data_IF_343072257043
#
_entry.id   IF_343072257043
#
_cell.length_a   1.000
_cell.length_b   1.000
_cell.length_c   1.000
_cell.angle_alpha   90.00
_cell.angle_beta   90.00
_cell.angle_gamma   90.00
#
_symmetry.space_group_name_H-M   'P 1'
#
loop_
_entity.id
_entity.type
_entity.pdbx_description
1 polymer ?
#
# COMPACT_ATOMS: atom_id res chain seq x y z
N UNK A 1 59.72 -49.24 31.33
CA UNK A 1 60.35 -48.53 32.20
C UNK A 1 60.38 -47.45 31.22
N UNK A 2 59.90 -46.24 31.12
CA UNK A 2 59.93 -44.94 30.48
C UNK A 2 60.11 -44.53 29.31
N UNK A 3 59.41 -43.73 28.75
CA UNK A 3 59.35 -42.31 28.44
C UNK A 3 58.11 -42.14 28.14
N UNK A 4 57.26 -41.22 28.38
CA UNK A 4 56.43 -40.23 28.00
C UNK A 4 56.87 -39.35 26.62
N UNK A 5 56.26 -39.30 25.69
CA UNK A 5 56.87 -37.78 24.46
C UNK A 5 55.61 -37.25 24.26
N UNK A 6 55.12 -36.45 25.23
CA UNK A 6 55.00 -35.49 24.35
C UNK A 6 54.07 -35.06 23.38
N UNK A 7 52.68 -34.54 23.11
CA UNK A 7 51.87 -33.92 22.86
C UNK A 7 52.36 -32.61 21.71
N UNK A 8 51.56 -32.32 20.82
CA UNK A 8 51.86 -31.09 19.84
C UNK A 8 50.88 -30.88 19.20
N UNK A 9 50.06 -30.20 18.74
CA UNK A 9 49.73 -29.38 17.67
C UNK A 9 49.08 -29.89 16.16
N UNK A 10 47.15 -30.15 16.42
CA UNK A 10 47.18 -29.98 15.13
C UNK A 10 45.88 -29.40 15.53
N UNK A 11 45.70 -28.08 15.18
CA UNK A 11 44.78 -27.21 15.51
C UNK A 11 43.75 -27.14 13.96
N UNK A 12 42.38 -27.56 14.04
CA UNK A 12 41.24 -27.43 13.54
C UNK A 12 40.35 -28.00 14.47
N UNK A 13 39.32 -27.17 14.38
CA UNK A 13 37.78 -26.61 13.92
C UNK A 13 37.32 -25.66 14.57
N UNK A 14 37.44 -23.95 14.72
CA UNK A 14 36.57 -22.48 14.86
C UNK A 14 35.37 -22.98 13.74
N UNK A 15 34.64 -23.20 14.47
CA UNK A 15 33.36 -22.70 13.60
C UNK A 15 31.99 -23.20 14.10
N UNK A 16 31.50 -22.56 15.75
CA UNK A 16 30.90 -22.39 15.95
C UNK A 16 30.34 -20.75 15.64
N UNK A 17 29.73 -20.63 14.20
CA UNK A 17 28.75 -19.49 14.09
C UNK A 17 27.50 -19.95 14.64
N UNK A 18 27.79 -19.03 15.95
CA UNK A 18 26.77 -18.42 16.30
C UNK A 18 26.02 -17.62 15.37
N UNK A 19 25.10 -18.06 14.96
CA UNK A 19 24.09 -17.37 14.44
C UNK A 19 23.40 -16.17 15.62
N UNK A 20 23.67 -14.92 15.77
CA UNK A 20 22.76 -14.30 16.30
C UNK A 20 21.59 -14.31 16.01
N UNK A 21 20.65 -14.74 16.56
CA UNK A 21 19.04 -14.86 16.49
C UNK A 21 18.83 -13.50 16.10
N UNK A 22 18.60 -13.49 14.75
CA UNK A 22 18.27 -12.14 14.32
C UNK A 22 17.53 -11.53 15.39
N UNK A 23 18.02 -9.80 15.41
CA UNK A 23 17.00 -9.02 16.01
C UNK A 23 15.68 -9.37 16.55
N UNK A 24 15.09 -9.40 17.38
CA UNK A 24 13.27 -9.37 16.95
C UNK A 24 13.22 -8.00 16.40
N UNK A 25 13.03 -8.32 15.36
CA UNK A 25 12.20 -7.04 14.08
C UNK A 25 10.57 -6.97 15.07
N UNK A 26 10.59 -5.63 15.73
CA UNK A 26 9.29 -5.84 15.91
C UNK A 26 8.25 -5.76 14.36
N UNK A 27 8.19 -6.45 13.97
CA UNK A 27 7.48 -6.86 12.85
C UNK A 27 6.12 -6.70 12.85
N UNK A 28 5.11 -6.02 13.83
CA UNK A 28 3.54 -5.66 12.90
C UNK A 28 4.26 -5.34 11.99
N UNK A 29 4.08 -6.06 10.94
CA UNK A 29 3.49 -6.25 9.49
C UNK A 29 1.77 -5.23 9.87
N UNK A 30 1.90 -3.73 9.99
CA UNK A 30 0.46 -3.89 10.11
C UNK A 30 0.04 -4.26 8.42
N UNK A 31 -0.81 -5.42 8.60
CA UNK A 31 -1.85 -5.80 7.53
C UNK A 31 -3.07 -4.67 7.88
N UNK A 32 -3.57 -3.78 7.29
CA UNK A 32 -4.32 -3.07 7.54
C UNK A 32 -6.10 -3.75 7.70
N UNK A 33 -6.44 -3.72 8.74
CA UNK A 33 -7.92 -4.50 9.45
C UNK A 33 -8.54 -4.97 8.26
N UNK A 34 -8.99 -3.50 6.98
CA UNK A 34 -9.33 -3.60 5.64
C UNK A 34 -8.96 -4.87 4.62
N UNK A 35 -7.94 -5.47 4.38
CA UNK A 35 -7.48 -6.40 4.20
C UNK A 35 -8.10 -7.86 4.30
N UNK A 36 -8.94 -8.15 5.27
CA UNK A 36 -9.50 -9.20 5.78
C UNK A 36 -10.74 -9.91 5.35
N UNK A 37 -10.29 -10.91 4.51
CA UNK A 37 -11.04 -11.83 3.59
C UNK A 37 -11.63 -11.58 1.96
N UNK A 38 -10.40 -10.42 1.64
CA UNK A 38 -10.06 -10.57 0.32
C UNK A 38 -9.80 -12.01 -0.53
N UNK A 39 -10.37 -12.03 -1.86
CA UNK A 39 -9.89 -12.81 -2.30
C UNK A 39 -9.37 -12.52 -3.97
N UNK A 40 -8.52 -12.79 -3.95
CA UNK A 40 -7.64 -12.61 -5.32
C UNK A 40 -6.80 -14.00 -5.97
N UNK A 41 -7.61 -14.33 -7.25
CA UNK A 41 -6.73 -15.55 -7.89
C UNK A 41 -5.46 -15.16 -8.35
N UNK A 42 -4.33 -15.72 -7.57
CA UNK A 42 -3.38 -15.76 -8.47
C UNK A 42 -2.84 -16.35 -9.14
N UNK A 43 -3.66 -16.97 -9.77
CA UNK A 43 -3.13 -18.27 -11.20
C UNK A 43 -3.19 -18.36 -12.37
N UNK A 44 -2.48 -17.98 -12.84
CA UNK A 44 -2.46 -19.01 -14.18
C UNK A 44 -3.43 -18.49 -15.35
N UNK A 45 -4.05 -17.27 -15.18
CA UNK A 45 -4.89 -17.04 -16.26
C UNK A 45 -4.46 -16.41 -17.21
N UNK A 46 -4.55 -16.20 -18.54
CA UNK A 46 -4.94 -15.02 -19.27
C UNK A 46 -5.70 -13.85 -18.76
N UNK A 47 -5.88 -13.46 -17.74
CA UNK A 47 -6.61 -12.54 -17.30
C UNK A 47 -5.89 -11.00 -17.18
N UNK A 48 -5.82 -9.98 -17.45
CA UNK A 48 -5.48 -9.06 -18.16
C UNK A 48 -6.29 -8.08 -17.24
N UNK A 49 -7.18 -8.31 -16.41
CA UNK A 49 -8.09 -7.42 -15.52
C UNK A 49 -6.70 -6.78 -14.60
N UNK A 50 -6.97 -5.54 -14.41
CA UNK A 50 -6.52 -4.62 -13.18
C UNK A 50 -7.15 -3.87 -12.44
N UNK A 51 -6.59 -3.51 -11.26
CA UNK A 51 -7.38 -2.11 -10.49
C UNK A 51 -5.81 -1.63 -9.85
N UNK A 52 -6.45 -0.07 -9.84
CA UNK A 52 -4.92 0.91 -9.82
C UNK A 52 -5.82 1.33 -8.74
N UNK A 53 -5.63 2.17 -7.44
CA UNK A 53 -6.15 2.82 -6.44
C UNK A 53 -4.90 4.19 -6.10
N UNK A 54 -4.99 5.17 -6.54
CA UNK A 54 -4.17 5.83 -6.26
C UNK A 54 -3.60 5.78 -4.69
N UNK A 55 -3.00 6.47 -3.91
CA UNK A 55 -2.43 6.83 -2.09
C UNK A 55 -2.94 8.33 -2.05
N UNK A 56 -3.27 9.11 -2.75
CA UNK A 56 -3.11 10.46 -2.50
C UNK A 56 -4.42 11.08 -3.08
N UNK A 57 -4.79 12.47 -2.87
CA UNK A 57 -5.92 13.02 -3.25
C UNK A 57 -6.02 14.07 -2.55
N UNK A 58 -6.41 15.39 -3.09
CA UNK A 58 -7.01 16.47 -2.61
C UNK A 58 -7.91 17.29 -2.63
N UNK A 59 -8.98 17.31 -1.37
CA UNK A 59 -10.64 17.36 -2.02
C UNK A 59 -10.14 19.32 -1.51
N UNK A 60 -9.60 19.83 -2.37
CA UNK A 60 -9.40 21.59 -2.04
C UNK A 60 -10.73 21.87 -3.16
N UNK A 61 -11.31 21.42 -4.48
CA UNK A 61 -11.98 21.92 -4.98
C UNK A 61 -11.56 22.61 -6.15
N UNK A 62 -10.22 22.02 -6.61
CA UNK A 62 -9.89 23.27 -7.61
C UNK A 62 -10.14 22.90 -9.16
N UNK A 63 -10.38 21.35 -9.01
CA UNK A 63 -11.06 20.14 -10.21
C UNK A 63 -9.66 19.07 -10.18
N UNK A 64 -8.65 18.95 -9.42
CA UNK A 64 -7.56 18.21 -9.68
C UNK A 64 -7.63 17.14 -8.65
N UNK A 65 -7.92 15.81 -8.47
CA UNK A 65 -7.86 14.78 -7.70
C UNK A 65 -8.49 15.37 -6.38
N UNK A 66 -9.86 16.04 -6.83
CA UNK A 66 -10.52 16.32 -5.65
C UNK A 66 -11.36 14.59 -5.06
N UNK A 67 -11.04 13.69 -5.71
CA UNK A 67 -11.99 12.84 -4.90
C UNK A 67 -10.94 11.72 -5.32
N UNK A 68 -11.10 10.26 -4.88
CA UNK A 68 -10.67 9.27 -4.07
C UNK A 68 -11.06 8.12 -5.09
N UNK A 69 -11.10 7.77 -5.94
CA UNK A 69 -11.69 6.53 -6.50
C UNK A 69 -10.87 5.49 -7.29
N UNK A 70 -11.09 4.28 -7.54
CA UNK A 70 -10.00 3.01 -8.17
C UNK A 70 -10.59 3.36 -9.72
N UNK A 71 -9.19 3.66 -10.27
CA UNK A 71 -9.65 2.95 -11.56
C UNK A 71 -9.34 1.16 -12.00
N UNK A 72 -9.23 1.12 -13.20
CA UNK A 72 -9.37 -0.04 -14.13
C UNK A 72 -9.47 -0.73 -14.81
N UNK A 73 -9.03 -1.72 -15.04
CA UNK A 73 -9.56 -2.28 -16.57
C UNK A 73 -10.04 -3.79 -16.55
N UNK A 74 -10.77 -4.32 -17.18
CA UNK A 74 -11.30 -5.42 -17.66
C UNK A 74 -12.02 -5.95 -16.36
N UNK A 75 -12.63 -5.06 -15.73
CA UNK A 75 -13.28 -5.63 -14.55
C UNK A 75 -15.32 -4.97 -14.61
N UNK A 76 -15.73 -6.22 -14.38
CA UNK A 76 -17.15 -6.05 -14.44
C UNK A 76 -17.76 -5.75 -13.24
N UNK A 77 -17.85 -6.05 -12.04
CA UNK A 77 -17.94 -5.68 -10.75
C UNK A 77 -16.92 -5.08 -9.60
N UNK A 78 -17.25 -4.25 -8.72
CA UNK A 78 -16.01 -3.98 -8.00
C UNK A 78 -17.36 -3.21 -6.90
N UNK A 79 -16.50 -3.89 -5.42
CA UNK A 79 -16.97 -3.01 -4.02
C UNK A 79 -16.07 -2.15 -3.57
N UNK A 80 -16.07 -0.81 -3.67
CA UNK A 80 -15.11 -0.11 -2.96
C UNK A 80 -15.48 0.91 -1.70
N UNK A 81 -15.25 0.41 -0.66
CA UNK A 81 -15.13 0.69 0.53
C UNK A 81 -14.13 1.55 1.37
N UNK A 82 -14.01 3.07 2.21
CA UNK A 82 -13.27 3.88 2.87
C UNK A 82 -13.66 3.44 4.10
N UNK A 83 -12.45 3.54 5.25
CA UNK A 83 -12.84 3.47 6.44
C UNK A 83 -11.61 4.54 6.75
N UNK A 84 -11.80 5.39 8.24
CA UNK A 84 -11.44 6.24 8.59
C UNK A 84 -10.33 5.63 9.66
N UNK A 85 -9.80 6.17 10.79
CA UNK A 85 -8.55 5.57 11.06
C UNK A 85 -8.82 4.45 12.52
N UNK A 86 -9.86 4.67 12.98
CA UNK A 86 -11.07 4.02 13.95
C UNK A 86 -11.43 3.02 13.06
N UNK A 87 -11.42 2.49 11.53
CA UNK A 87 -12.14 1.90 10.91
C UNK A 87 -13.47 1.44 10.89
N UNK A 88 -14.29 2.62 11.10
CA UNK A 88 -15.73 3.24 10.45
C UNK A 88 -15.96 3.14 9.25
N UNK A 89 -17.13 2.95 8.56
CA UNK A 89 -17.16 2.83 7.39
C UNK A 89 -17.21 4.35 6.74
N UNK A 90 -17.10 5.19 6.01
CA UNK A 90 -16.79 6.73 5.71
C UNK A 90 -17.49 6.75 4.47
N UNK A 91 -17.41 5.38 3.76
CA UNK A 91 -17.73 5.38 2.04
C UNK A 91 -17.69 3.99 1.46
N UNK A 92 -19.20 3.14 1.00
CA UNK A 92 -19.08 2.34 0.03
C UNK A 92 -19.91 2.75 -0.99
N UNK A 93 -19.35 1.94 -2.02
CA UNK A 93 -20.17 1.98 -3.43
C UNK A 93 -19.34 0.56 -4.76
N UNK A 94 -20.91 -0.13 -4.74
CA UNK A 94 -20.79 -1.04 -5.82
C UNK A 94 -20.59 -0.46 -7.14
N UNK A 95 -21.08 1.37 -7.40
CA UNK A 95 -21.32 1.28 -9.17
C UNK A 95 -19.55 1.79 -9.28
N UNK A 96 -19.50 1.14 -10.32
CA UNK A 96 -17.53 1.47 -11.01
C UNK A 96 -17.50 2.71 -11.48
N UNK A 97 -16.56 2.82 -11.10
CA UNK A 97 -15.86 4.76 -11.57
C UNK A 97 -16.79 5.81 -10.14
N UNK A 98 -17.17 5.61 -9.73
CA UNK A 98 -17.55 6.37 -8.68
C UNK A 98 -17.01 6.55 -7.19
N UNK A 99 -16.26 7.84 -7.06
CA UNK A 99 -15.13 8.30 -6.24
C UNK A 99 -16.26 9.35 -4.57
N UNK A 100 -15.02 9.08 -3.75
CA UNK A 100 -15.28 9.55 -2.81
C UNK A 100 -14.68 11.21 -2.37
N UNK A 101 -15.15 12.24 -2.15
CA UNK A 101 -14.52 13.66 -2.14
C UNK A 101 -14.91 13.55 -0.19
N UNK A 102 -13.95 13.67 0.16
CA UNK A 102 -13.56 14.09 1.59
C UNK A 102 -13.96 15.76 1.98
N UNK A 103 -14.64 15.43 3.42
CA UNK A 103 -14.60 16.88 3.52
C UNK A 103 -13.51 17.59 4.06
N UNK A 104 -13.42 19.11 3.45
CA UNK A 104 -12.63 19.64 3.81
C UNK A 104 -11.51 19.58 5.16
N UNK A 105 -10.28 19.45 5.11
CA UNK A 105 -9.58 19.48 6.75
C UNK A 105 -8.36 21.17 6.49
N UNK A 106 -7.75 20.65 7.33
CA UNK A 106 -7.10 22.20 7.97
C UNK A 106 -6.09 22.26 6.52
N UNK A 107 -5.66 23.51 6.92
CA UNK A 107 -4.45 24.34 6.06
C UNK A 107 -3.01 23.47 6.40
N UNK A 108 -2.49 23.34 5.72
CA UNK A 108 -0.73 22.10 5.99
C UNK A 108 -0.90 21.11 6.95
N UNK A 109 -2.04 20.55 7.00
CA UNK A 109 -2.57 19.17 7.09
C UNK A 109 -2.97 17.88 6.24
N UNK A 110 -2.65 16.80 6.78
CA UNK A 110 -3.45 15.84 6.24
C UNK A 110 -4.31 14.44 7.14
N UNK A 111 -5.26 13.89 6.43
CA UNK A 111 -6.08 12.79 6.71
C UNK A 111 -5.59 11.33 6.17
N UNK A 112 -5.87 10.56 6.82
CA UNK A 112 -5.34 8.81 6.43
C UNK A 112 -6.91 8.17 6.46
N UNK A 113 -7.03 7.32 5.56
CA UNK A 113 -8.35 6.60 5.16
C UNK A 113 -7.18 4.91 4.68
N UNK A 114 -8.09 4.18 5.33
CA UNK A 114 -8.29 3.07 4.63
C UNK A 114 -8.91 2.45 3.65
N UNK A 115 -8.57 1.56 2.78
CA UNK A 115 -9.45 1.36 1.71
C UNK A 115 -9.38 -0.31 1.45
N UNK A 116 -10.98 -0.88 0.91
CA UNK A 116 -11.01 -2.14 0.62
C UNK A 116 -11.56 -2.47 -1.13
N UNK A 117 -11.06 -2.88 -1.64
CA UNK A 117 -11.83 -3.16 -2.92
C UNK A 117 -12.06 -4.70 -3.37
N UNK A 118 -13.11 -5.39 -3.55
CA UNK A 118 -13.47 -6.56 -3.92
C UNK A 118 -13.85 -6.23 -5.52
N UNK A 119 -13.02 -6.80 -6.44
CA UNK A 119 -13.66 -7.00 -7.99
C UNK A 119 -13.34 -8.04 -8.50
N UNK A 120 -14.55 -8.47 -9.61
CA UNK A 120 -14.71 -9.58 -10.48
C UNK A 120 -14.24 -8.76 -11.82
N UNK A 121 -13.26 -9.61 -12.54
CA UNK A 121 -12.96 -9.36 -13.86
C UNK A 121 -13.91 -10.34 -14.56
N UNK A 122 -13.82 -9.37 -16.50
CA UNK A 122 -14.05 -9.94 -17.38
C UNK A 122 -14.27 -11.68 -17.58
N UNK A 123 -13.19 -12.01 -17.10
CA UNK A 123 -12.67 -13.50 -16.62
C UNK A 123 -13.21 -14.40 -15.55
N UNK A 124 -14.20 -13.36 -14.70
CA UNK A 124 -14.89 -13.88 -14.11
C UNK A 124 -13.39 -14.91 -12.80
N UNK A 125 -12.81 -13.41 -12.59
CA UNK A 125 -11.64 -13.89 -11.94
C UNK A 125 -11.82 -12.66 -10.64
N UNK A 126 -11.08 -13.16 -9.31
CA UNK A 126 -11.32 -12.19 -8.43
C UNK A 126 -9.95 -11.77 -8.27
N UNK A 127 -10.26 -10.16 -7.68
CA UNK A 127 -8.57 -9.08 -7.28
C UNK A 127 -9.19 -8.56 -5.95
N UNK A 128 -8.56 -8.95 -4.91
CA UNK A 128 -8.26 -8.23 -4.12
C UNK A 128 -7.19 -7.25 -3.65
N UNK A 129 -7.61 -6.19 -3.23
CA UNK A 129 -6.68 -4.65 -3.13
C UNK A 129 -7.44 -3.80 -1.73
N UNK A 130 -6.41 -3.34 -1.17
CA UNK A 130 -6.53 -3.19 0.91
C UNK A 130 -5.15 -2.01 0.48
N UNK A 131 -5.98 -0.79 1.40
CA UNK A 131 -4.37 -0.31 1.96
C UNK A 131 -4.71 1.07 2.52
N UNK A 132 -3.84 1.93 2.65
CA UNK A 132 -3.95 3.46 2.64
C UNK A 132 -4.27 4.66 1.96
N UNK A 133 -5.02 5.28 1.87
CA UNK A 133 -4.91 6.59 0.85
C UNK A 133 -4.76 7.84 1.83
N UNK A 134 -4.25 8.91 1.53
CA UNK A 134 -4.27 10.35 1.93
C UNK A 134 -4.95 11.51 1.49
N UNK A 135 -5.76 12.01 2.04
CA UNK A 135 -6.48 13.43 2.01
C UNK A 135 -5.30 14.03 2.30
N UNK A 136 -4.74 15.29 1.28
CA UNK A 136 -3.42 16.03 1.21
C UNK A 136 -3.52 17.27 0.97
N UNK A 137 -3.34 18.38 2.40
CA UNK A 137 -3.29 20.20 2.20
C UNK A 137 -1.24 20.29 1.69
N UNK A 138 -1.02 19.47 2.84
CA UNK A 138 0.42 19.64 1.86
C UNK A 138 1.29 17.95 2.37
N UNK A 139 2.49 18.03 1.94
CA UNK A 139 3.18 16.62 1.94
C UNK A 139 3.34 16.34 3.45
N UNK A 140 3.57 15.17 4.34
CA UNK A 140 4.33 15.08 5.24
C UNK A 140 5.75 14.26 5.07
N UNK A 141 6.59 15.20 4.11
CA UNK A 141 8.01 14.17 4.36
C UNK A 141 8.62 13.98 5.17
N UNK A 142 8.12 14.50 6.39
CA UNK A 142 9.20 14.27 7.36
C UNK A 142 8.88 12.76 8.36
N UNK A 143 7.84 12.12 7.46
CA UNK A 143 7.09 10.97 8.00
C UNK A 143 7.01 9.69 6.66
N UNK A 144 6.75 10.23 5.43
CA UNK A 144 6.95 9.42 4.47
C UNK A 144 7.17 10.00 2.96
N UNK A 145 8.47 9.39 2.04
CA UNK A 145 8.83 10.05 1.18
C UNK A 145 7.50 10.79 0.14
N UNK A 146 8.15 11.72 -0.84
CA UNK A 146 7.12 12.25 -1.43
C UNK A 146 6.80 10.58 -3.01
N UNK A 147 7.66 10.05 -2.96
CA UNK A 147 7.32 8.51 -3.94
C UNK A 147 6.32 8.04 -3.12
N UNK A 148 5.80 8.20 -2.24
CA UNK A 148 4.65 7.28 -1.15
C UNK A 148 3.45 7.80 -2.08
N UNK A 149 2.97 9.00 -2.54
CA UNK A 149 1.74 9.72 -3.24
C UNK A 149 1.70 9.49 -4.26
N UNK A 150 0.92 8.77 -4.72
CA UNK A 150 0.54 9.08 -6.51
C UNK A 150 -0.95 9.49 -6.48
N UNK A 151 -1.36 10.15 -7.44
CA UNK A 151 -2.59 10.89 -7.69
C UNK A 151 -3.08 10.43 -8.64
N UNK A 152 -4.57 10.26 -8.97
CA UNK A 152 -5.04 9.54 -10.20
C UNK A 152 -4.63 10.02 -11.57
N UNK A 153 -4.08 11.43 -11.54
CA UNK A 153 -3.20 12.09 -12.82
C UNK A 153 -2.44 11.45 -13.43
N UNK A 154 -1.77 10.89 -12.57
CA UNK A 154 -0.37 10.05 -12.42
C UNK A 154 -0.11 8.56 -13.35
N UNK A 155 -1.93 8.37 -13.18
CA UNK A 155 -1.96 6.75 -13.81
C UNK A 155 -1.34 7.08 -15.39
N UNK A 156 -0.82 5.86 -15.95
CA UNK A 156 -0.37 5.64 -17.21
C UNK A 156 -0.96 3.90 -17.67
N UNK A 157 -0.61 3.48 -18.49
CA UNK A 157 -0.49 2.22 -18.81
C UNK A 157 0.54 1.46 -17.92
N UNK A 158 1.88 1.94 -17.50
CA UNK A 158 2.58 1.50 -16.58
C UNK A 158 2.41 1.79 -15.83
N UNK A 159 1.33 2.12 -14.72
CA UNK A 159 1.26 2.13 -13.53
C UNK A 159 1.25 3.86 -13.69
N UNK A 160 1.38 4.27 -11.85
CA UNK A 160 1.76 5.68 -11.91
C UNK A 160 3.07 6.42 -12.14
N UNK A 161 3.41 6.74 -13.37
CA UNK A 161 4.18 7.17 -13.73
C UNK A 161 4.51 8.55 -14.54
N UNK A 162 3.12 9.10 -14.65
CA UNK A 162 3.24 11.05 -15.20
C UNK A 162 3.30 11.70 -13.79
N UNK A 163 4.06 12.54 -14.54
CA UNK A 163 3.67 14.06 -13.22
C UNK A 163 2.46 14.31 -12.71
N UNK A 164 2.57 14.66 -11.44
CA UNK A 164 1.33 15.12 -10.83
C UNK A 164 1.04 16.75 -11.44
N UNK A 165 -0.49 16.44 -11.36
CA UNK A 165 -0.94 18.32 -11.53
C UNK A 165 -0.58 18.96 -10.00
N UNK A 166 -1.31 18.27 -9.08
CA UNK A 166 -1.04 18.69 -7.58
C UNK A 166 0.48 19.94 -7.69
N UNK A 167 -0.39 20.95 -6.64
CA UNK A 167 0.49 21.96 -6.39
C UNK A 167 0.77 22.78 -4.67
N UNK A 168 0.84 21.41 -4.23
CA UNK A 168 0.64 21.14 -2.90
C UNK A 168 2.09 21.55 -2.39
N UNK A 169 2.74 22.17 -1.36
CA UNK A 169 3.87 22.36 -0.09
C UNK A 169 4.27 21.65 0.71
N UNK A 170 5.19 21.47 1.48
CA UNK A 170 5.23 20.24 2.71
C UNK A 170 4.57 20.47 3.63
N UNK A 171 4.23 19.84 4.60
CA UNK A 171 3.55 19.98 6.12
C UNK A 171 4.90 20.42 6.59
N UNK A 172 4.51 21.64 7.77
CA UNK A 172 5.40 21.87 8.31
C UNK A 172 6.53 20.85 9.72
#
# INVERSE_FOLDING_TARGET
MAKYFFILFVIVVTIFVGCKNNEEIPSIIYVPINCDGLVTDTAGTNDNGRVFMPTAFTSNNDGKNDNIKPSFKNITSMVFTLYDVQNNVVFTSSQIGQGWVAPAIQTNSYSVYYYKIQATTNSNKKIGVCGTTYNLTCFPITILPRSTFYFEDQLTVNGFTAATTETIGNCP
#
